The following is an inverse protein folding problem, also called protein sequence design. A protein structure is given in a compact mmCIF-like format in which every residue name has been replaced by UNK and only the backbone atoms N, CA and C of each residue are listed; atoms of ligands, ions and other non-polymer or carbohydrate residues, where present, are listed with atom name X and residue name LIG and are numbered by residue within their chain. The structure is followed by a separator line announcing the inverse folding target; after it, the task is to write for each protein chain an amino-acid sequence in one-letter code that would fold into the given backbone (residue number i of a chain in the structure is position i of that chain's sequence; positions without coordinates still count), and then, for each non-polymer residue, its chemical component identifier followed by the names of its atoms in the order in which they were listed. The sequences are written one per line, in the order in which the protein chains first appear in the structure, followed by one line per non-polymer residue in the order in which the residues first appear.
data_IF_010127659837
#
_entry.id   IF_010127659837
#
_cell.length_a   1.000
_cell.length_b   1.000
_cell.length_c   1.000
_cell.angle_alpha   90.00
_cell.angle_beta   90.00
_cell.angle_gamma   90.00
#
_symmetry.space_group_name_H-M   'P 1'
#
loop_
_entity.id
_entity.type
_entity.pdbx_description
1 polymer ?
#
# COMPACT_ATOMS: atom_id res chain seq x y z
N UNK A 1 26.12 -11.16 -15.18
CA UNK A 1 24.93 -11.66 -13.61
C UNK A 1 24.02 -12.67 -14.62
N UNK A 2 23.70 -13.99 -13.54
CA UNK A 2 22.74 -14.58 -14.05
C UNK A 2 21.37 -14.30 -13.66
N UNK A 3 20.38 -14.48 -14.65
CA UNK A 3 18.59 -14.14 -14.31
C UNK A 3 18.62 -14.68 -13.00
N UNK A 4 19.07 -15.63 -12.01
CA UNK A 4 18.66 -15.50 -10.63
C UNK A 4 18.91 -14.33 -9.42
N UNK A 5 20.09 -13.73 -10.24
CA UNK A 5 21.13 -13.10 -8.94
C UNK A 5 20.14 -11.47 -9.42
N UNK A 6 19.94 -11.44 -10.60
CA UNK A 6 18.87 -10.27 -11.50
C UNK A 6 17.80 -10.29 -10.72
N UNK A 7 17.02 -11.52 -10.36
CA UNK A 7 15.56 -11.52 -9.53
C UNK A 7 15.87 -11.38 -8.07
N UNK A 8 16.60 -11.55 -7.76
CA UNK A 8 17.47 -11.75 -6.31
C UNK A 8 17.47 -9.89 -6.04
N UNK A 9 18.19 -9.14 -6.87
CA UNK A 9 18.57 -7.70 -6.73
C UNK A 9 17.34 -7.00 -6.85
N UNK A 10 16.43 -7.26 -7.84
CA UNK A 10 14.71 -6.90 -7.89
C UNK A 10 14.13 -7.04 -7.43
N UNK A 11 13.97 -7.91 -6.63
CA UNK A 11 12.85 -8.56 -5.64
C UNK A 11 12.85 -7.57 -4.47
N UNK A 12 14.77 -7.73 -3.70
CA UNK A 12 15.02 -7.41 -2.45
C UNK A 12 14.93 -6.13 -2.73
N UNK A 13 15.08 -4.99 -3.90
CA UNK A 13 15.27 -3.74 -4.42
C UNK A 13 14.04 -3.34 -4.13
N UNK A 14 12.85 -3.77 -4.69
CA UNK A 14 10.86 -3.47 -4.85
C UNK A 14 10.83 -3.52 -3.56
N UNK A 15 10.93 -4.28 -2.28
CA UNK A 15 10.66 -4.92 -1.21
C UNK A 15 11.18 -3.73 -0.39
N UNK A 16 12.05 -3.73 -0.51
CA UNK A 16 13.02 -2.64 1.00
C UNK A 16 12.36 -1.05 0.34
N UNK A 17 12.36 -0.80 -1.05
CA UNK A 17 11.54 0.62 -1.60
C UNK A 17 10.59 0.49 -1.24
N UNK A 18 9.61 -0.39 -1.54
CA UNK A 18 8.18 -0.28 -0.82
C UNK A 18 7.83 -0.34 0.50
N UNK A 19 8.68 -0.75 1.04
CA UNK A 19 8.28 -0.91 2.44
C UNK A 19 9.08 0.93 3.01
N UNK A 20 10.16 0.69 2.72
CA UNK A 20 10.71 2.91 2.93
C UNK A 20 9.41 3.31 2.38
N UNK A 21 9.15 3.32 1.23
CA UNK A 21 8.30 4.17 0.82
C UNK A 21 6.82 4.10 1.77
N UNK A 22 6.08 3.26 1.89
CA UNK A 22 5.08 3.43 3.25
C UNK A 22 5.58 3.83 4.88
N UNK A 23 6.72 3.54 4.74
CA UNK A 23 7.26 4.22 6.50
C UNK A 23 7.59 5.94 6.41
N UNK A 24 8.01 5.88 5.30
CA UNK A 24 8.13 7.37 5.15
C UNK A 24 6.98 8.22 4.75
N UNK A 25 5.76 7.95 4.34
CA UNK A 25 4.67 8.54 4.03
C UNK A 25 3.91 8.82 5.64
N UNK A 26 4.21 7.56 6.26
CA UNK A 26 3.57 7.49 7.56
C UNK A 26 4.70 8.32 8.69
N UNK A 27 5.96 8.64 8.46
CA UNK A 27 7.10 9.46 9.10
C UNK A 27 7.03 10.96 9.07
N UNK A 28 6.21 11.22 7.57
CA UNK A 28 6.58 12.54 7.42
C UNK A 28 5.40 13.53 6.96
N UNK A 29 4.77 12.39 5.83
CA UNK A 29 3.63 12.87 5.08
C UNK A 29 2.31 13.37 6.32
N UNK A 30 1.90 12.22 7.08
CA UNK A 30 0.90 11.81 7.83
C UNK A 30 0.85 12.90 8.93
N UNK A 31 1.97 12.86 9.83
CA UNK A 31 1.83 14.21 10.69
C UNK A 31 1.76 15.80 9.76
N UNK A 32 2.12 15.78 8.53
CA UNK A 32 2.08 17.18 8.12
C UNK A 32 0.35 17.19 8.04
N UNK A 33 0.21 16.22 7.40
CA UNK A 33 -1.44 15.87 6.72
C UNK A 33 -2.22 16.10 7.89
N UNK A 34 -1.78 15.83 9.47
CA UNK A 34 -2.59 15.55 10.55
C UNK A 34 -2.84 17.42 10.68
N UNK A 35 -1.62 18.00 10.89
CA UNK A 35 -1.41 19.27 11.65
C UNK A 35 -2.59 20.03 10.85
N UNK A 36 -3.08 19.58 9.65
CA UNK A 36 -4.54 20.73 9.12
C UNK A 36 -5.39 20.04 9.50
N UNK A 37 -6.82 21.22 9.02
CA UNK A 37 -7.81 21.11 9.52
C UNK A 37 -8.64 19.54 8.40
N UNK A 38 -9.44 18.40 9.18
CA UNK A 38 -10.13 17.62 8.08
C UNK A 38 -10.33 18.25 6.74
N UNK A 39 -10.70 19.25 6.43
CA UNK A 39 -11.36 20.04 5.23
C UNK A 39 -9.86 20.07 3.76
N UNK A 40 -8.74 20.13 4.56
CA UNK A 40 -7.77 20.09 3.90
C UNK A 40 -6.76 18.55 4.12
N UNK A 41 -7.24 18.15 5.27
CA UNK A 41 -6.01 16.81 5.74
C UNK A 41 -6.55 15.89 4.52
N UNK A 42 -7.91 15.76 4.36
CA UNK A 42 -8.77 14.63 3.81
C UNK A 42 -8.46 14.21 2.20
N UNK A 43 -8.83 15.79 1.67
CA UNK A 43 -8.32 15.65 -0.06
C UNK A 43 -6.92 15.21 -0.20
N UNK A 44 -5.95 16.07 0.57
CA UNK A 44 -4.48 15.30 0.64
C UNK A 44 -4.18 13.87 0.73
N UNK A 45 -4.54 13.27 1.98
CA UNK A 45 -4.84 12.00 2.33
C UNK A 45 -4.97 11.27 0.68
N UNK A 46 -6.77 11.51 0.55
CA UNK A 46 -7.21 10.88 -0.70
C UNK A 46 -6.35 10.64 -2.04
N UNK A 47 -5.65 12.17 -2.26
CA UNK A 47 -4.76 11.94 -3.51
C UNK A 47 -3.48 11.07 -3.18
N UNK A 48 -2.98 11.39 -2.43
CA UNK A 48 -1.81 9.99 -1.93
C UNK A 48 -2.34 8.83 -1.62
N UNK A 49 -3.43 8.28 -1.71
CA UNK A 49 -4.28 7.11 -1.42
C UNK A 49 -4.46 6.51 -2.51
N UNK A 50 -4.90 7.45 -3.38
CA UNK A 50 -4.98 7.07 -5.24
C UNK A 50 -3.94 6.80 -5.37
N UNK A 51 -2.94 7.10 -5.52
CA UNK A 51 -1.64 6.98 -5.98
C UNK A 51 -0.78 5.73 -5.46
N UNK A 52 -0.66 5.53 -4.35
CA UNK A 52 -0.28 4.49 -3.64
C UNK A 52 -0.82 3.17 -4.06
N UNK A 53 -2.48 3.46 -4.19
CA UNK A 53 -3.18 2.14 -4.23
C UNK A 53 -3.24 1.48 -5.94
N UNK A 54 -1.86 2.35 -6.47
CA UNK A 54 -1.12 1.41 -7.48
C UNK A 54 0.00 0.72 -7.37
N UNK A 55 0.82 1.81 -6.71
CA UNK A 55 2.27 1.40 -6.39
C UNK A 55 2.54 0.62 -5.60
N UNK A 56 1.58 0.39 -4.22
CA UNK A 56 2.35 -0.07 -2.92
C UNK A 56 1.60 -1.74 -3.59
N UNK A 57 0.16 -2.29 -3.87
CA UNK A 57 0.13 -3.08 -4.46
C UNK A 57 0.56 -4.14 -5.20
N UNK A 58 1.09 -3.41 -6.10
CA UNK A 58 2.55 -3.78 -7.54
C UNK A 58 3.79 -3.91 -6.91
N UNK A 59 4.27 -3.32 -5.80
CA UNK A 59 5.66 -3.65 -5.19
C UNK A 59 5.46 -4.79 -4.56
N UNK A 60 4.27 -4.94 -3.58
CA UNK A 60 3.73 -6.06 -2.65
C UNK A 60 3.84 -7.67 -3.47
N UNK A 61 2.78 -7.20 -4.83
CA UNK A 61 3.07 -8.71 -5.81
C UNK A 61 4.24 -9.14 -6.25
N UNK A 62 4.96 -8.14 -6.98
CA UNK A 62 6.05 -8.09 -7.28
C UNK A 62 7.13 -9.03 -6.72
N UNK A 63 7.03 -8.08 -5.09
CA UNK A 63 8.35 -8.60 -4.19
C UNK A 63 8.13 -10.14 -3.53
N UNK A 64 6.21 -10.91 -3.69
CA UNK A 64 5.88 -11.85 -2.75
C UNK A 64 6.13 -13.03 -4.30
N UNK A 65 6.09 -12.55 -5.29
CA UNK A 65 5.96 -13.57 -6.60
C UNK A 65 7.88 -13.51 -6.39
N UNK A 66 8.46 -12.81 -6.77
CA UNK A 66 10.02 -13.07 -7.27
C UNK A 66 10.71 -13.68 -6.15
N UNK A 67 9.76 -13.64 -4.67
CA UNK A 67 10.83 -14.80 -3.36
C UNK A 67 9.93 -15.52 -3.41
N UNK A 68 9.08 -16.27 -3.90
CA UNK A 68 8.54 -16.91 -4.38
C UNK A 68 8.79 -18.46 -5.11
N UNK A 69 9.65 -17.55 -6.41
CA UNK A 69 10.28 -18.03 -7.58
C UNK A 69 11.84 -18.39 -6.57
N UNK A 70 12.16 -17.21 -5.91
CA UNK A 70 13.56 -17.57 -6.04
C UNK A 70 13.38 -19.16 -4.95
N UNK A 71 12.58 -18.95 -4.07
CA UNK A 71 12.76 -20.19 -2.99
C UNK A 71 12.04 -21.66 -3.90
N UNK A 72 11.75 -21.64 -5.06
CA UNK A 72 11.45 -22.58 -5.92
C UNK A 72 12.94 -22.97 -6.68
N UNK A 73 13.51 -21.83 -7.11
CA UNK A 73 14.99 -22.16 -7.97
C UNK A 73 15.52 -22.29 -6.81
N UNK A 74 15.72 -21.87 -5.83
CA UNK A 74 16.46 -23.05 -4.73
C UNK A 74 16.46 -24.59 -4.29
N UNK A 75 15.79 -24.95 -4.81
CA UNK A 75 15.23 -26.59 -4.44
C UNK A 75 16.73 -27.06 -4.91
N UNK A 76 16.82 -28.17 -4.27
CA UNK A 76 18.01 -28.99 -5.23
C UNK A 76 16.85 -29.67 -5.94
N UNK A 77 17.94 -30.36 -7.41
CA UNK A 77 17.85 -31.24 -8.44
C UNK A 77 17.02 -32.52 -7.67
N UNK A 78 16.92 -32.90 -6.36
CA UNK A 78 16.82 -34.27 -5.73
C UNK A 78 15.05 -33.82 -5.67
N UNK A 79 14.94 -32.84 -5.12
CA UNK A 79 13.40 -32.20 -4.82
C UNK A 79 12.07 -32.47 -5.56
N UNK A 80 12.60 -32.39 -7.10
CA UNK A 80 12.01 -32.15 -8.46
C UNK A 80 10.16 -33.50 -8.53
N UNK A 81 10.75 -34.21 -7.37
CA UNK A 81 9.50 -35.30 -7.32
C UNK A 81 9.69 -35.96 -5.66
N UNK A 82 8.56 -36.34 -5.10
CA UNK A 82 7.07 -36.16 -4.98
C UNK A 82 7.26 -34.43 -4.96
N UNK A 83 5.50 -34.24 -4.59
CA UNK A 83 5.35 -32.95 -3.89
C UNK A 83 5.35 -32.28 -2.54
N UNK A 84 5.18 -33.70 -1.70
CA UNK A 84 6.27 -34.27 -0.73
C UNK A 84 7.42 -33.35 -0.55
N UNK A 85 8.47 -33.80 -1.02
CA UNK A 85 9.84 -33.42 -0.81
C UNK A 85 9.98 -32.30 -1.74
N UNK A 86 9.38 -31.11 -2.37
CA UNK A 86 9.04 -30.20 -2.70
C UNK A 86 8.89 -29.57 -1.24
N UNK A 87 7.81 -29.57 -1.02
CA UNK A 87 7.41 -29.14 0.50
C UNK A 87 8.19 -29.08 1.53
N UNK A 88 8.60 -30.23 1.87
CA UNK A 88 10.06 -30.84 2.69
C UNK A 88 11.20 -29.77 2.65
N UNK A 89 11.54 -29.95 1.54
CA UNK A 89 13.01 -28.81 1.56
C UNK A 89 12.51 -27.39 1.02
N UNK A 90 11.00 -27.09 0.48
CA UNK A 90 11.25 -25.44 0.45
C UNK A 90 11.24 -24.75 1.93
N UNK A 91 10.91 -25.46 3.02
CA UNK A 91 10.65 -25.19 4.01
C UNK A 91 11.94 -24.96 4.95
N UNK A 92 13.13 -25.46 4.62
CA UNK A 92 13.96 -25.71 5.11
C UNK A 92 15.47 -24.81 4.02
N UNK A 93 16.24 -24.75 5.00
CA UNK A 93 17.61 -23.51 4.12
C UNK A 93 17.26 -22.64 3.29
N UNK A 94 18.00 -21.92 2.50
CA UNK A 94 17.99 -20.95 1.38
C UNK A 94 16.54 -21.11 0.81
N UNK A 95 15.84 -21.88 0.25
CA UNK A 95 14.58 -22.14 -0.20
C UNK A 95 13.84 -21.69 1.22
N UNK A 96 13.57 -22.04 2.12
CA UNK A 96 13.23 -21.77 3.27
C UNK A 96 12.75 -20.33 3.66
N UNK A 97 14.18 -19.69 3.66
CA UNK A 97 14.19 -18.37 3.92
C UNK A 97 13.39 -16.85 2.87
N UNK A 98 13.87 -17.77 1.69
CA UNK A 98 12.77 -17.24 0.53
C UNK A 98 11.21 -16.91 0.21
N UNK A 99 10.92 -18.44 1.28
CA UNK A 99 9.21 -18.72 0.84
C UNK A 99 8.78 -17.83 2.30
N UNK A 100 10.04 -17.77 3.38
CA UNK A 100 9.52 -17.09 4.41
C UNK A 100 8.93 -15.35 4.19
N UNK A 101 10.44 -14.78 3.31
CA UNK A 101 10.08 -13.32 2.88
C UNK A 101 8.75 -13.45 1.67
N UNK A 102 8.77 -14.04 0.94
CA UNK A 102 7.52 -14.21 0.02
C UNK A 102 6.15 -13.84 1.13
N UNK A 103 6.00 -14.94 2.24
CA UNK A 103 5.02 -15.00 2.62
C UNK A 103 4.66 -13.80 3.78
N UNK A 104 5.99 -13.32 4.49
CA UNK A 104 5.67 -11.38 4.83
C UNK A 104 5.66 -10.94 3.57
N UNK A 105 6.21 -10.44 2.78
CA UNK A 105 5.88 -9.63 2.00
C UNK A 105 4.71 -9.75 1.62
N UNK A 106 3.40 -11.17 0.94
CA UNK A 106 2.16 -11.06 0.58
C UNK A 106 1.15 -10.74 1.91
N UNK A 107 1.75 -11.07 3.09
CA UNK A 107 0.55 -11.28 4.32
C UNK A 107 0.34 -9.33 4.51
N UNK A 108 1.34 -7.97 3.62
CA UNK A 108 0.72 -6.92 3.87
C UNK A 108 -0.16 -6.84 3.14
N UNK A 109 -0.79 -7.50 1.96
CA UNK A 109 -1.70 -7.31 1.84
C UNK A 109 -2.94 -8.11 2.14
N UNK A 110 -2.72 -8.93 2.68
CA UNK A 110 -3.72 -9.79 3.84
C UNK A 110 -3.97 -8.70 5.35
N UNK A 111 -3.10 -8.45 5.58
CA UNK A 111 -3.03 -7.20 6.83
C UNK A 111 -4.00 -6.01 5.90
N UNK A 112 -3.80 -5.29 5.08
CA UNK A 112 -4.49 -4.27 4.75
C UNK A 112 -6.01 -4.24 4.10
N UNK A 113 -6.13 -5.61 3.71
CA UNK A 113 -7.51 -5.86 3.35
C UNK A 113 -8.16 -6.00 4.84
N UNK A 114 -7.80 -6.43 6.13
CA UNK A 114 -8.22 -6.76 7.28
C UNK A 114 -7.99 -5.78 8.48
N UNK A 115 -7.22 -5.39 8.01
CA UNK A 115 -6.89 -4.12 9.38
C UNK A 115 -7.05 -2.83 8.87
N UNK A 116 -6.86 -2.55 8.01
CA UNK A 116 -6.57 -1.26 7.70
C UNK A 116 -8.06 -0.48 6.53
N UNK A 117 -8.81 -1.55 5.82
CA UNK A 117 -9.47 -1.24 4.95
C UNK A 117 -11.36 -0.42 5.39
N UNK A 118 -10.74 -0.71 6.82
CA UNK A 118 -12.46 -0.09 7.78
C UNK A 118 -11.86 1.37 8.24
N UNK A 119 -10.84 1.49 8.51
CA UNK A 119 -9.97 2.89 8.89
C UNK A 119 -9.92 3.73 7.48
N UNK A 120 -9.96 3.34 6.32
CA UNK A 120 -9.02 4.27 5.40
C UNK A 120 -10.49 4.04 4.48
N UNK A 121 -11.83 3.31 4.57
CA UNK A 121 -13.22 3.48 3.92
C UNK A 121 -13.73 4.68 5.10
N UNK A 122 -14.11 4.69 6.51
CA UNK A 122 -14.32 5.76 6.99
C UNK A 122 -13.69 7.37 6.57
N UNK A 123 -12.10 7.09 6.79
CA UNK A 123 -11.39 8.48 6.09
C UNK A 123 -12.01 8.91 4.62
N UNK A 124 -12.33 8.06 3.52
CA UNK A 124 -12.83 8.26 2.74
C UNK A 124 -14.13 8.62 2.81
N UNK A 125 -14.88 8.17 3.01
CA UNK A 125 -16.42 8.70 3.17
C UNK A 125 -16.01 9.91 3.86
N UNK A 126 -15.37 10.58 5.00
CA UNK A 126 -15.69 11.75 5.43
C UNK A 126 -15.51 12.72 4.60
N UNK A 127 -13.99 12.24 3.69
CA UNK A 127 -13.50 13.43 2.24
C UNK A 127 -14.84 13.64 1.04
N UNK A 128 -15.55 12.50 1.18
CA UNK A 128 -16.73 12.27 0.05
C UNK A 128 -17.97 13.16 0.86
N UNK A 129 -18.32 13.04 1.88
CA UNK A 129 -19.49 13.63 3.33
C UNK A 129 -18.42 14.90 2.95
N UNK A 130 -17.60 15.94 3.11
CA UNK A 130 -17.18 17.12 3.07
C UNK A 130 -17.18 17.88 1.71
N UNK A 131 -17.65 16.84 0.67
CA UNK A 131 -16.94 17.35 -0.69
C UNK A 131 -15.53 16.86 -1.36
N UNK A 132 -14.93 16.66 -0.68
CA UNK A 132 -13.54 16.17 -1.39
C UNK A 132 -13.41 15.27 -2.03
N UNK A 133 -12.17 14.96 -3.11
CA UNK A 133 -12.17 14.10 -3.93
C UNK A 133 -10.86 14.12 -4.03
N UNK A 134 -10.15 13.23 -4.96
CA UNK A 134 -9.37 12.63 -5.01
C UNK A 134 -7.98 13.64 -5.78
N UNK A 135 -8.56 14.81 -6.40
CA UNK A 135 -7.48 15.42 -7.31
C UNK A 135 -8.43 16.54 -7.16
N UNK A 136 -7.58 17.94 -7.74
CA UNK A 136 -7.82 19.20 -8.41
C UNK A 136 -9.01 18.35 -9.81
N UNK A 137 -8.61 17.66 -10.60
CA UNK A 137 -9.09 17.63 -11.71
C UNK A 137 -10.36 16.92 -11.69
N UNK A 138 -10.42 15.75 -10.60
CA UNK A 138 -11.08 15.01 -10.18
C UNK A 138 -12.87 16.28 -9.66
N UNK A 139 -12.44 17.23 -8.71
CA UNK A 139 -13.55 18.06 -8.07
C UNK A 139 -14.03 18.76 -9.06
N UNK A 140 -13.42 19.49 -10.22
CA UNK A 140 -13.75 20.52 -11.19
C UNK A 140 -14.59 19.68 -12.21
N UNK A 141 -14.31 18.40 -12.32
CA UNK A 141 -14.66 17.63 -13.36
C UNK A 141 -16.10 17.03 -12.74
N UNK A 142 -16.38 16.70 -11.18
CA UNK A 142 -17.12 16.26 -10.41
C UNK A 142 -18.59 17.02 -10.33
N UNK A 143 -17.69 18.53 -9.96
CA UNK A 143 -18.51 19.81 -9.59
C UNK A 143 -19.28 20.36 -11.18
N UNK A 144 -18.95 20.17 -12.32
CA UNK A 144 -19.35 20.15 -13.39
C UNK A 144 -20.69 19.45 -13.66
N UNK A 145 -20.78 18.25 -13.46
CA UNK A 145 -21.88 16.83 -14.04
C UNK A 145 -23.12 17.47 -12.57
N UNK A 146 -22.34 18.06 -11.56
CA UNK A 146 -23.35 17.92 -10.52
C UNK A 146 -22.92 16.78 -9.80
N UNK A 147 -22.23 15.77 -9.72
CA UNK A 147 -21.82 14.39 -8.98
C UNK A 147 -22.56 14.35 -7.65
N UNK A 148 -23.39 13.45 -7.18
CA UNK A 148 -23.53 13.43 -5.89
C UNK A 148 -22.34 12.79 -5.02
N UNK A 149 -22.48 12.71 -3.42
CA UNK A 149 -21.50 12.43 -2.54
C UNK A 149 -21.38 10.54 -2.59
N UNK A 150 -20.21 9.93 -2.80
CA UNK A 150 -19.86 9.09 -3.18
C UNK A 150 -19.91 7.70 -2.07
N UNK A 151 -20.34 6.57 -1.80
CA UNK A 151 -19.08 5.71 -0.38
C UNK A 151 -17.94 5.38 -1.00
N UNK A 152 -17.50 5.17 0.03
CA UNK A 152 -15.94 4.96 0.03
C UNK A 152 -15.54 3.67 -1.10
N UNK A 153 -16.37 2.74 -1.29
CA UNK A 153 -16.17 1.81 -2.74
C UNK A 153 -15.95 2.71 -3.94
N UNK A 154 -16.95 3.04 -3.77
CA UNK A 154 -17.46 3.47 -5.50
C UNK A 154 -16.40 4.43 -5.76
N UNK A 155 -15.95 5.68 -4.53
CA UNK A 155 -14.95 6.69 -4.58
C UNK A 155 -13.36 5.88 -5.08
N UNK A 156 -12.83 4.48 -4.35
CA UNK A 156 -11.68 3.55 -4.96
C UNK A 156 -12.26 3.56 -6.28
N UNK A 157 -13.21 2.93 -6.55
CA UNK A 157 -13.60 2.28 -8.17
C UNK A 157 -13.27 3.76 -8.76
N UNK A 158 -13.39 4.94 -8.62
CA UNK A 158 -13.28 5.95 -10.06
C UNK A 158 -14.98 6.06 -10.27
N UNK A 159 -15.67 5.86 -9.97
CA UNK A 159 -17.07 6.02 -10.47
C UNK A 159 -16.99 7.31 -11.01
N UNK A 160 -17.61 7.75 -12.24
CA UNK A 160 -18.02 9.16 -12.60
C UNK A 160 -16.98 10.27 -11.81
N UNK A 161 -16.07 10.10 -12.94
CA UNK A 161 -14.73 10.41 -12.03
C UNK A 161 -13.63 10.22 -13.41
N UNK A 162 -12.86 10.93 -13.01
CA UNK A 162 -11.08 11.53 -13.99
C UNK A 162 -10.31 10.18 -13.53
N UNK A 163 -10.16 9.54 -14.94
CA UNK A 163 -9.19 8.26 -14.40
C UNK A 163 -7.58 8.51 -14.16
N UNK A 164 -8.01 8.38 -12.45
CA UNK A 164 -6.76 7.84 -11.69
C UNK A 164 -5.69 7.48 -12.54
N UNK A 165 -5.16 7.37 -13.21
CA UNK A 165 -3.87 6.69 -13.61
C UNK A 165 -3.52 8.02 -14.97
N UNK A 166 -4.16 8.89 -15.65
CA UNK A 166 -3.66 9.88 -16.24
C UNK A 166 -3.58 11.40 -15.46
N UNK A 167 -4.43 11.50 -14.58
CA UNK A 167 -4.72 12.46 -13.78
C UNK A 167 -3.96 12.92 -13.22
N UNK A 168 -2.79 13.76 -13.39
CA UNK A 168 -1.58 14.83 -13.19
C UNK A 168 -1.31 15.67 -11.97
N UNK A 169 -2.69 16.40 -12.01
CA UNK A 169 -3.12 17.38 -11.31
C UNK A 169 -3.17 17.28 -9.90
N UNK A 170 -2.44 18.34 -9.03
CA UNK A 170 -2.58 18.39 -7.35
C UNK A 170 -3.70 17.91 -6.22
N UNK A 171 -2.94 17.75 -5.58
CA UNK A 171 -4.46 17.74 -4.85
C UNK A 171 -5.62 18.81 -4.80
N UNK A 172 -6.92 18.38 -4.17
CA UNK A 172 -7.83 19.63 -4.23
C UNK A 172 -7.58 20.12 -2.98
N UNK A 173 -7.27 20.99 -2.87
CA UNK A 173 -6.67 22.33 -2.03
C UNK A 173 -7.58 22.66 -0.72
N UNK A 174 -8.59 22.33 -0.61
CA UNK A 174 -10.14 21.97 0.13
C UNK A 174 -11.21 21.75 -0.37
N UNK A 175 -11.95 20.81 0.82
CA UNK A 175 -13.54 20.17 0.23
C UNK A 175 -14.14 21.49 0.30
N UNK A 176 -15.27 20.82 -0.33
CA UNK A 176 -16.11 22.45 -0.45
C UNK A 176 -17.14 22.67 1.03
N UNK A 177 -16.93 21.90 1.78
CA UNK A 177 -17.37 22.24 3.40
C UNK A 177 -16.37 22.66 3.89
N UNK A 178 -16.43 23.34 4.89
CA UNK A 178 -15.26 23.32 6.10
C UNK A 178 -15.67 22.26 6.94
N UNK A 179 -14.47 21.75 7.45
CA UNK A 179 -14.77 21.28 8.75
C UNK A 179 -15.10 22.01 10.14
N UNK A 180 -15.88 21.28 11.38
CA UNK A 180 -15.73 21.90 12.40
C UNK A 180 -14.15 21.14 13.40
N UNK A 181 -14.79 21.73 14.70
CA UNK A 181 -13.42 21.29 16.09
C UNK A 181 -13.70 19.73 15.80
N UNK A 182 -14.96 19.32 16.06
CA UNK A 182 -14.95 17.93 16.28
C UNK A 182 -14.84 16.95 15.29
N UNK A 183 -15.52 17.28 13.95
CA UNK A 183 -14.94 16.54 12.84
C UNK A 183 -13.26 16.33 12.63
N UNK A 184 -12.45 17.34 13.26
CA UNK A 184 -10.90 17.94 13.41
C UNK A 184 -10.39 16.77 14.03
N UNK A 185 -10.86 16.56 15.47
CA UNK A 185 -9.94 15.78 15.83
C UNK A 185 -10.59 13.77 15.89
N UNK A 186 -11.66 14.16 15.30
CA UNK A 186 -12.47 13.09 14.77
C UNK A 186 -11.02 12.47 13.63
N UNK A 187 -10.82 12.57 12.78
CA UNK A 187 -10.16 13.56 11.50
C UNK A 187 -8.49 12.63 12.13
N UNK A 188 -8.19 13.97 13.21
CA UNK A 188 -6.94 13.51 13.24
C UNK A 188 -6.86 11.90 13.97
N UNK A 189 -7.66 11.73 15.04
CA UNK A 189 -7.75 10.47 15.32
C UNK A 189 -7.31 9.26 14.63
N UNK A 190 -8.38 9.47 13.10
CA UNK A 190 -8.56 8.55 12.39
C UNK A 190 -6.74 8.43 11.48
N UNK A 191 -6.21 9.62 11.47
CA UNK A 191 -4.85 9.20 10.74
C UNK A 191 -4.04 8.89 11.81
N UNK A 192 -4.18 9.15 12.80
CA UNK A 192 -3.16 8.81 13.93
C UNK A 192 -3.03 7.28 13.96
N UNK A 193 -4.49 6.48 13.50
CA UNK A 193 -4.53 4.94 14.02
C UNK A 193 -4.02 4.50 12.08
N UNK A 194 -4.29 5.56 10.99
CA UNK A 194 -3.80 4.80 9.73
C UNK A 194 -2.21 5.16 9.65
N UNK A 195 -1.64 6.09 10.29
CA UNK A 195 0.11 6.09 10.35
C UNK A 195 0.24 4.70 11.32
N UNK A 196 -0.31 4.28 12.10
CA UNK A 196 -0.09 2.96 12.69
C UNK A 196 0.01 1.87 12.45
N UNK A 197 -1.19 1.79 11.57
CA UNK A 197 -1.49 0.51 10.88
C UNK A 197 -0.30 0.34 9.32
N UNK A 198 -0.01 1.50 8.74
CA UNK A 198 0.85 1.78 7.27
C UNK A 198 2.48 1.29 8.30
N UNK A 199 3.02 1.83 9.36
CA UNK A 199 4.19 1.14 10.00
C UNK A 199 3.82 -0.42 10.36
N UNK A 200 3.06 -0.94 10.61
CA UNK A 200 2.69 -2.28 10.57
C UNK A 200 3.15 -2.96 8.96
N UNK A 201 2.07 -2.54 7.65
CA UNK A 201 2.83 -2.86 6.76
C UNK A 201 4.26 -2.23 6.61
N UNK A 202 5.09 -1.41 6.65
CA UNK A 202 6.27 -1.08 6.63
C UNK A 202 6.92 -2.48 7.12
N UNK A 203 6.99 -2.68 7.87
CA UNK A 203 7.51 -3.87 8.86
C UNK A 203 7.66 -4.74 8.40
N UNK A 204 6.14 -5.32 7.88
CA UNK A 204 6.29 -6.77 7.32
C UNK A 204 6.70 -6.77 5.50
N UNK A 205 6.29 -5.68 4.89
CA UNK A 205 6.81 -5.95 3.91
C UNK A 205 8.64 -5.89 3.78
N UNK A 206 9.38 -5.10 4.99
CA UNK A 206 11.02 -4.84 5.23
C UNK A 206 11.30 -5.77 5.90
N UNK A 207 10.94 -6.53 6.67
CA UNK A 207 11.03 -7.48 7.51
C UNK A 207 10.90 -8.93 6.19
N UNK A 208 10.41 -8.79 5.21
CA UNK A 208 10.25 -10.10 3.84
C UNK A 208 11.60 -9.46 2.93
N UNK A 209 11.98 -8.10 2.60
CA UNK A 209 13.05 -7.97 2.35
C UNK A 209 14.01 -7.77 3.06
N UNK A 210 14.21 -7.96 4.05
CA UNK A 210 15.55 -8.45 4.67
C UNK A 210 15.57 -10.07 5.24
N UNK A 211 14.84 -10.62 5.56
CA UNK A 211 14.82 -11.94 5.18
C UNK A 211 15.41 -12.82 3.90
N UNK A 212 14.84 -12.03 2.58
CA UNK A 212 14.98 -11.95 1.58
C UNK A 212 16.87 -12.30 0.92
N UNK A 213 17.25 -10.55 1.31
CA UNK A 213 18.47 -10.45 1.22
C UNK A 213 19.33 -11.44 2.18
N UNK A 214 19.05 -12.14 3.64
CA UNK A 214 19.65 -12.85 4.55
C UNK A 214 19.62 -14.34 3.47
N UNK A 215 18.61 -14.54 2.40
CA UNK A 215 18.63 -15.76 1.83
C UNK A 215 19.86 -15.89 0.53
N UNK A 216 19.60 -14.67 0.25
CA UNK A 216 20.59 -14.15 -0.90
C UNK A 216 22.37 -14.34 -0.74
N UNK A 217 22.19 -14.24 0.67
CA UNK A 217 23.83 -14.21 1.06
C UNK A 217 24.39 -15.57 1.77
N UNK A 218 23.58 -16.24 2.26
CA UNK A 218 23.45 -17.44 2.63
C UNK A 218 24.11 -18.98 1.83
#
# INVERSE_FOLDING_TARGET
MSATQAIQVFTISTALFTSGGIAALSAFDIPLIRSQPASRSLPMLRWLFSRGSHTAPTGIMLSSAGFAYLSYSALPASASKPLSSVLSHAVKGTPGLYLAASVLCFSTAVFTSVAMIPTNFTLIKKNEDLGGSHSASSANYRHKIGAKPRTAEQSVDGKQDVSQWTDLSDPQGRTERESNAEEDEEVRGLLSKFEKLNYVRAGLMGAGGVVGLVAALA
#
